data_IF_095329061828
#
_entry.id   IF_095329061828
#
_cell.length_a   1.000
_cell.length_b   1.000
_cell.length_c   1.000
_cell.angle_alpha   90.00
_cell.angle_beta   90.00
_cell.angle_gamma   90.00
#
_symmetry.space_group_name_H-M   'P 1'
#
loop_
_entity.id
_entity.type
_entity.pdbx_description
1 polymer ?
#
# COMPACT_ATOMS: atom_id res chain seq x y z
N UNK A 1 18.24 11.11 65.42
CA UNK A 1 18.25 9.61 65.17
C UNK A 1 17.06 8.84 65.58
N UNK A 2 16.60 8.48 64.29
CA UNK A 2 16.08 7.07 64.33
C UNK A 2 16.20 6.57 62.08
N UNK A 3 16.51 5.77 62.56
CA UNK A 3 16.69 4.80 61.19
C UNK A 3 14.88 4.19 60.64
N UNK A 4 15.29 3.97 59.32
CA UNK A 4 14.09 3.03 58.28
C UNK A 4 13.25 3.34 58.09
N UNK A 5 12.42 2.56 57.23
CA UNK A 5 12.67 1.79 56.10
C UNK A 5 11.75 2.01 54.83
N UNK A 6 12.91 2.22 53.87
CA UNK A 6 12.68 1.89 52.32
C UNK A 6 12.10 0.58 52.35
N UNK A 7 10.88 0.14 51.82
CA UNK A 7 10.66 -0.88 51.03
C UNK A 7 10.52 -0.61 49.37
N UNK A 8 11.33 -1.36 48.42
CA UNK A 8 11.63 -1.31 47.16
C UNK A 8 10.05 -2.74 47.01
N UNK A 9 9.30 -1.39 45.86
CA UNK A 9 8.80 -3.21 45.20
C UNK A 9 9.20 -2.93 43.58
N UNK A 10 10.27 -4.42 43.73
CA UNK A 10 9.97 -4.92 42.28
C UNK A 10 9.76 -5.08 41.41
N UNK A 11 9.63 -4.41 40.14
CA UNK A 11 8.13 -5.07 38.96
C UNK A 11 9.44 -5.89 38.08
N UNK A 12 8.62 -6.79 38.35
CA UNK A 12 9.29 -7.99 37.41
C UNK A 12 8.66 -7.89 36.00
N UNK A 13 9.17 -7.08 35.21
CA UNK A 13 9.22 -7.73 33.14
C UNK A 13 9.02 -9.07 33.17
N UNK A 14 7.78 -9.75 33.06
CA UNK A 14 8.28 -11.06 32.66
C UNK A 14 8.78 -10.54 30.67
N UNK A 15 9.69 -10.92 30.13
CA UNK A 15 9.87 -11.04 29.26
C UNK A 15 9.36 -11.82 28.55
N UNK A 16 8.22 -11.98 27.73
CA UNK A 16 7.63 -13.07 26.99
C UNK A 16 9.09 -13.31 25.69
N UNK A 17 9.46 -14.48 26.03
CA UNK A 17 10.48 -14.99 24.52
C UNK A 17 9.67 -15.85 23.36
N UNK A 18 9.35 -14.72 22.25
CA UNK A 18 8.87 -15.29 21.20
C UNK A 18 10.20 -16.29 20.34
N UNK A 19 10.07 -17.95 20.44
CA UNK A 19 11.11 -18.21 20.16
C UNK A 19 10.80 -18.02 18.42
N UNK A 20 11.77 -17.73 17.37
CA UNK A 20 11.34 -17.66 16.37
C UNK A 20 12.26 -19.33 15.80
N UNK A 21 11.72 -20.01 15.23
CA UNK A 21 12.29 -21.65 14.92
C UNK A 21 12.63 -21.11 13.41
N UNK A 22 13.94 -21.55 13.47
CA UNK A 22 14.00 -21.05 11.39
C UNK A 22 14.33 -22.42 11.52
N UNK A 23 13.65 -22.72 10.51
CA UNK A 23 14.17 -24.01 9.68
C UNK A 23 14.61 -23.98 8.33
N UNK A 24 15.76 -24.77 8.73
CA UNK A 24 16.64 -24.58 7.60
C UNK A 24 15.87 -25.55 6.25
N UNK A 25 15.49 -25.45 5.39
CA UNK A 25 15.30 -26.03 4.11
C UNK A 25 15.95 -26.24 3.32
N UNK A 26 16.75 -27.36 3.08
CA UNK A 26 17.46 -28.18 1.60
C UNK A 26 17.36 -27.81 0.76
N UNK A 27 17.75 -26.87 -0.31
CA UNK A 27 16.61 -27.12 -1.81
C UNK A 27 17.52 -28.24 -2.50
N UNK A 28 16.68 -29.24 -2.47
CA UNK A 28 16.88 -30.37 -3.90
C UNK A 28 16.64 -29.49 -5.29
N UNK A 29 17.32 -29.61 -6.29
CA UNK A 29 17.00 -28.65 -7.75
C UNK A 29 16.27 -29.64 -8.03
N UNK A 30 14.76 -28.85 -8.30
CA UNK A 30 13.41 -29.81 -9.09
C UNK A 30 13.51 -29.00 -10.24
N UNK A 31 13.19 -29.30 -11.23
CA UNK A 31 13.65 -28.66 -12.53
C UNK A 31 11.86 -28.49 -12.80
N UNK A 32 11.60 -27.72 -12.45
CA UNK A 32 10.10 -26.95 -12.47
C UNK A 32 9.92 -26.97 -14.41
N UNK A 33 9.06 -28.10 -14.61
CA UNK A 33 8.45 -27.67 -15.89
C UNK A 33 6.95 -27.86 -15.35
N UNK A 34 6.75 -25.92 -15.20
CA UNK A 34 5.12 -25.59 -14.87
C UNK A 34 4.66 -24.37 -15.86
N UNK A 35 3.71 -24.90 -16.32
CA UNK A 35 2.84 -23.95 -17.28
C UNK A 35 2.27 -22.84 -16.46
N UNK A 36 2.99 -22.38 -15.48
CA UNK A 36 2.08 -21.07 -14.49
C UNK A 36 2.51 -19.74 -15.80
N UNK A 37 1.37 -18.98 -15.57
CA UNK A 37 1.68 -17.45 -15.52
C UNK A 37 3.30 -16.85 -14.96
N UNK A 38 3.76 -16.64 -15.93
CA UNK A 38 5.35 -16.08 -15.95
C UNK A 38 5.28 -14.10 -16.12
N UNK A 39 5.09 -13.73 -14.87
CA UNK A 39 5.30 -12.27 -14.86
C UNK A 39 6.63 -11.69 -15.81
N UNK A 40 6.31 -11.28 -17.04
CA UNK A 40 7.41 -10.76 -17.13
C UNK A 40 7.50 -8.84 -16.57
N UNK A 41 8.41 -8.65 -16.67
CA UNK A 41 8.75 -7.34 -15.61
C UNK A 41 9.97 -7.05 -16.49
N UNK A 42 10.30 -5.66 -16.20
CA UNK A 42 11.12 -4.60 -16.23
C UNK A 42 11.94 -4.19 -15.03
N UNK A 43 12.89 -5.12 -15.14
CA UNK A 43 13.79 -4.93 -13.59
C UNK A 43 14.61 -3.40 -14.22
N UNK A 44 15.09 -2.29 -13.26
CA UNK A 44 15.76 -1.23 -13.01
C UNK A 44 16.52 -1.13 -11.53
N UNK A 45 17.59 -1.35 -12.00
CA UNK A 45 18.50 -1.48 -11.10
C UNK A 45 19.18 -0.10 -10.46
N UNK A 46 20.70 -0.35 -9.94
CA UNK A 46 21.28 1.49 -9.55
C UNK A 46 21.59 2.08 -10.47
N UNK A 47 22.00 1.45 -11.90
CA UNK A 47 22.43 2.17 -12.58
C UNK A 47 21.50 2.71 -13.75
N UNK A 48 20.15 2.86 -13.33
CA UNK A 48 18.97 3.06 -13.88
C UNK A 48 18.47 2.75 -15.04
N UNK A 49 19.44 1.43 -15.30
CA UNK A 49 19.28 0.71 -16.47
C UNK A 49 17.65 -0.08 -17.08
N UNK A 50 16.65 -0.20 -17.75
CA UNK A 50 15.63 -1.11 -17.71
C UNK A 50 16.07 -2.03 -18.43
N UNK A 51 15.46 -3.45 -17.76
CA UNK A 51 15.91 -4.89 -18.39
C UNK A 51 14.62 -5.72 -18.41
N UNK A 52 14.32 -6.24 -19.50
CA UNK A 52 13.33 -7.10 -19.64
C UNK A 52 13.90 -8.25 -19.09
N UNK A 53 12.91 -8.71 -18.41
CA UNK A 53 13.03 -10.37 -17.19
C UNK A 53 11.84 -11.01 -17.22
N UNK A 54 12.02 -12.16 -16.83
CA UNK A 54 10.98 -13.13 -16.34
C UNK A 54 11.37 -13.19 -14.69
N UNK A 55 10.27 -12.74 -13.91
CA UNK A 55 10.56 -12.98 -12.13
C UNK A 55 10.08 -14.07 -12.53
N UNK A 56 10.87 -14.97 -11.50
CA UNK A 56 11.02 -16.27 -11.18
C UNK A 56 10.36 -16.42 -9.50
N UNK A 57 10.99 -15.46 -8.85
CA UNK A 57 10.90 -15.24 -7.20
C UNK A 57 11.44 -14.33 -6.04
N UNK A 58 11.39 -14.54 -5.25
CA UNK A 58 12.67 -13.58 -4.34
C UNK A 58 12.87 -14.90 -3.24
N UNK A 59 13.96 -14.82 -2.54
CA UNK A 59 15.07 -15.64 -2.00
C UNK A 59 15.72 -14.71 -1.33
N UNK A 60 15.31 -14.63 0.19
CA UNK A 60 15.61 -13.50 1.41
C UNK A 60 15.94 -12.27 0.85
N UNK A 61 16.92 -12.25 0.85
CA UNK A 61 17.12 -10.60 -0.02
C UNK A 61 17.55 -10.67 -0.77
N UNK A 62 17.02 -11.49 -1.53
CA UNK A 62 17.16 -11.76 -3.93
C UNK A 62 16.46 -11.59 -4.37
N UNK A 63 16.01 -10.92 -6.03
CA UNK A 63 15.55 -11.44 -7.12
C UNK A 63 15.94 -12.24 -7.94
N UNK A 64 15.13 -13.32 -7.73
CA UNK A 64 15.45 -14.61 -9.10
C UNK A 64 14.36 -14.27 -10.31
N UNK A 65 15.58 -14.50 -11.39
CA UNK A 65 15.09 -14.19 -12.84
C UNK A 65 15.54 -14.15 -13.35
N UNK A 66 14.46 -14.49 -14.65
CA UNK A 66 15.87 -15.78 -16.19
C UNK A 66 15.71 -14.18 -16.67
N UNK A 67 17.06 -13.92 -17.33
CA UNK A 67 16.93 -13.16 -18.51
C UNK A 67 16.71 -12.92 -19.89
N UNK A 68 17.52 -12.24 -20.71
CA UNK A 68 16.73 -12.11 -22.27
C UNK A 68 16.82 -13.90 -22.58
N UNK A 69 17.86 -14.28 -22.36
CA UNK A 69 18.55 -15.91 -22.81
C UNK A 69 18.27 -16.70 -22.01
N UNK A 70 17.28 -16.53 -21.40
CA UNK A 70 16.96 -17.44 -20.62
C UNK A 70 17.68 -18.43 -19.35
N UNK A 71 18.62 -17.51 -19.05
CA UNK A 71 20.07 -18.08 -18.23
C UNK A 71 19.04 -17.56 -16.28
N UNK A 72 18.93 -18.34 -15.67
CA UNK A 72 18.45 -17.88 -14.05
C UNK A 72 19.79 -16.74 -13.54
N UNK A 73 18.71 -15.75 -13.30
CA UNK A 73 20.20 -14.84 -12.26
C UNK A 73 19.56 -14.48 -10.55
N UNK A 74 20.10 -14.04 -10.11
CA UNK A 74 20.28 -13.39 -8.66
C UNK A 74 20.46 -12.18 -8.89
N UNK A 75 20.07 -10.86 -8.30
CA UNK A 75 20.33 -9.82 -7.58
C UNK A 75 20.14 -9.59 -6.49
N UNK A 76 21.02 -8.88 -5.42
CA UNK A 76 20.06 -8.63 -4.34
C UNK A 76 19.67 -7.19 -4.50
N UNK A 77 18.33 -7.39 -3.54
CA UNK A 77 17.41 -5.89 -3.22
C UNK A 77 18.12 -4.99 -2.87
N UNK A 78 18.99 -4.77 -2.19
CA UNK A 78 19.77 -3.51 -2.48
C UNK A 78 19.88 -3.07 -3.61
N UNK A 79 20.68 -3.58 -4.57
CA UNK A 79 21.18 -3.27 -6.19
C UNK A 79 20.00 -3.02 -6.62
N UNK A 80 18.97 -3.08 -6.23
CA UNK A 80 17.21 -2.71 -7.39
C UNK A 80 16.75 -1.57 -6.86
N UNK A 81 16.18 -0.76 -8.04
CA UNK A 81 15.57 0.66 -7.67
C UNK A 81 13.83 0.06 -7.57
N UNK A 82 13.73 -0.94 -8.71
CA UNK A 82 12.48 -0.99 -9.44
C UNK A 82 12.21 -2.64 -9.69
N UNK A 83 10.97 -2.90 -9.77
CA UNK A 83 10.56 -3.90 -10.74
C UNK A 83 9.06 -3.62 -10.98
N UNK A 84 8.74 -3.58 -12.39
CA UNK A 84 7.81 -3.35 -13.05
C UNK A 84 7.33 -4.05 -13.94
N UNK A 85 5.46 -4.77 -13.72
CA UNK A 85 4.94 -5.67 -14.84
C UNK A 85 5.07 -5.39 -15.92
N UNK A 86 5.33 -5.78 -17.05
CA UNK A 86 5.13 -5.83 -18.15
C UNK A 86 4.03 -6.42 -19.08
N UNK A 87 3.53 -6.44 -19.95
CA UNK A 87 3.23 -6.91 -20.90
C UNK A 87 4.02 -7.77 -21.66
N UNK A 88 3.74 -9.32 -22.11
CA UNK A 88 4.69 -9.80 -22.81
C UNK A 88 5.36 -9.72 -24.20
N UNK A 89 4.35 -8.97 -25.28
CA UNK A 89 4.88 -8.38 -26.31
C UNK A 89 4.95 -6.66 -25.98
N UNK A 90 5.29 -6.24 -24.73
CA UNK A 90 6.38 -4.75 -25.01
C UNK A 90 7.19 -4.81 -25.47
N UNK A 91 7.79 -3.49 -26.66
CA UNK A 91 8.82 -3.58 -27.19
C UNK A 91 9.27 -1.80 -25.96
N UNK A 92 10.79 -2.24 -25.40
CA UNK A 92 10.98 -0.93 -24.74
C UNK A 92 11.38 -0.29 -25.67
N UNK A 93 11.74 0.05 -27.10
CA UNK A 93 11.86 1.23 -27.37
C UNK A 93 10.98 2.07 -27.77
N UNK A 94 9.38 1.33 -27.79
CA UNK A 94 8.38 2.17 -28.00
C UNK A 94 8.45 3.26 -26.56
N UNK A 95 9.43 3.20 -25.46
CA UNK A 95 9.95 3.83 -24.61
C UNK A 95 9.10 3.43 -23.49
N UNK A 96 9.15 3.38 -22.09
CA UNK A 96 8.60 3.63 -20.55
C UNK A 96 7.17 3.79 -20.93
N UNK A 97 7.05 5.21 -21.28
CA UNK A 97 5.59 5.99 -21.49
C UNK A 97 4.55 5.15 -22.18
N UNK A 98 5.11 4.45 -23.01
CA UNK A 98 4.16 3.47 -23.98
C UNK A 98 3.58 2.37 -23.46
N UNK A 99 4.40 1.53 -22.59
CA UNK A 99 4.11 0.41 -22.14
C UNK A 99 3.40 0.93 -20.42
N UNK A 100 3.71 2.67 -19.95
CA UNK A 100 3.36 2.70 -18.72
C UNK A 100 2.09 3.17 -18.87
N UNK A 101 1.46 4.11 -20.46
CA UNK A 101 0.60 4.51 -20.44
C UNK A 101 -0.65 3.58 -20.63
N UNK A 102 -0.23 2.53 -20.83
CA UNK A 102 -1.51 1.20 -21.00
C UNK A 102 -1.40 0.37 -19.52
N UNK A 103 -0.70 0.50 -18.85
CA UNK A 103 -0.74 -0.21 -17.51
C UNK A 103 -1.07 0.86 -16.72
N UNK A 104 -1.29 1.93 -16.65
CA UNK A 104 -1.57 3.34 -16.35
C UNK A 104 -2.66 4.03 -16.38
N UNK A 105 -2.99 3.75 -17.39
CA UNK A 105 -4.51 4.19 -17.67
C UNK A 105 -5.45 3.26 -16.74
N UNK A 106 -4.88 2.20 -16.87
CA UNK A 106 -5.15 1.16 -15.80
C UNK A 106 -5.30 1.35 -14.31
N UNK A 107 -5.01 2.73 -14.01
CA UNK A 107 -4.31 2.94 -12.62
C UNK A 107 -5.45 4.19 -12.26
N UNK A 108 -6.16 4.72 -13.03
CA UNK A 108 -7.07 5.60 -13.24
C UNK A 108 -8.60 5.10 -13.47
N UNK A 109 -8.22 4.69 -14.99
CA UNK A 109 -9.67 3.76 -15.63
C UNK A 109 -9.67 2.53 -14.42
N UNK A 110 -10.86 2.97 -13.20
CA UNK A 110 -11.11 1.70 -12.38
C UNK A 110 -10.74 0.31 -12.90
N UNK A 111 -9.97 -0.10 -11.90
CA UNK A 111 -9.98 -1.77 -11.47
C UNK A 111 -10.93 -2.17 -11.81
N UNK A 112 -11.30 -3.74 -12.49
CA UNK A 112 -12.49 -3.58 -13.58
C UNK A 112 -13.52 -3.76 -12.74
N UNK A 113 -14.72 -3.04 -12.75
CA UNK A 113 -15.39 -2.17 -11.72
C UNK A 113 -16.51 -3.15 -11.27
N UNK A 114 -16.37 -3.87 -11.88
CA UNK A 114 -17.18 -5.73 -11.41
C UNK A 114 -16.05 -6.13 -9.73
N UNK A 115 -15.05 -5.72 -9.81
CA UNK A 115 -14.48 -6.21 -8.70
C UNK A 115 -13.95 -5.67 -7.58
N UNK A 116 -14.25 -3.89 -8.18
CA UNK A 116 -13.50 -2.82 -7.07
C UNK A 116 -14.71 -2.43 -6.54
N UNK A 117 -15.52 -1.75 -7.68
CA UNK A 117 -16.75 -1.00 -7.58
C UNK A 117 -17.43 -1.64 -5.86
N UNK A 118 -17.25 -2.65 -5.08
CA UNK A 118 -18.41 -3.33 -4.28
C UNK A 118 -17.41 -3.15 -2.89
N UNK A 119 -16.48 -2.86 -2.84
CA UNK A 119 -15.34 -1.97 -1.63
C UNK A 119 -14.83 -0.69 -1.76
N UNK A 120 -14.65 -0.10 -0.32
CA UNK A 120 -14.44 0.89 0.09
C UNK A 120 -12.75 0.92 0.01
N UNK A 121 -11.99 2.33 -0.10
CA UNK A 121 -10.72 2.54 -0.09
C UNK A 121 -10.44 3.76 1.17
N UNK A 122 -9.39 3.12 2.35
CA UNK A 122 -8.60 3.50 2.56
C UNK A 122 -7.34 4.50 2.17
N UNK A 123 -6.96 5.89 1.58
CA UNK A 123 -5.50 6.17 2.04
C UNK A 123 -5.12 7.19 3.17
N UNK A 124 -3.57 6.74 2.91
CA UNK A 124 -2.89 7.14 3.95
C UNK A 124 -2.28 8.51 3.95
N UNK A 125 -1.38 9.03 4.47
CA UNK A 125 -0.95 10.49 4.19
C UNK A 125 0.62 10.45 3.31
N UNK A 126 0.63 8.95 3.71
CA UNK A 126 2.08 8.72 3.18
C UNK A 126 2.00 8.24 1.73
N UNK A 127 0.59 7.66 1.46
CA UNK A 127 0.10 7.40 -0.31
C UNK A 127 -0.20 6.28 0.18
N UNK A 128 -0.02 5.34 0.78
CA UNK A 128 -0.50 4.01 0.89
C UNK A 128 -1.63 4.04 0.72
N UNK A 129 -3.07 2.45 0.17
CA UNK A 129 -4.08 2.47 -0.33
C UNK A 129 -4.35 1.01 -0.11
N UNK A 130 -5.78 1.22 0.80
CA UNK A 130 -6.04 -0.41 0.89
C UNK A 130 -7.48 -0.14 0.96
N UNK A 131 -7.95 -1.31 -0.54
CA UNK A 131 -9.27 -1.81 -1.03
C UNK A 131 -10.02 -2.30 0.00
N UNK A 132 -11.39 -2.11 0.60
CA UNK A 132 -11.99 -2.86 1.74
C UNK A 132 -12.72 -2.25 2.22
N UNK A 133 -12.87 -2.59 3.81
CA UNK A 133 -14.70 -2.22 4.22
C UNK A 133 -14.48 -1.77 5.63
N UNK A 134 -14.28 -0.13 6.17
CA UNK A 134 -14.44 -0.33 7.59
C UNK A 134 -15.43 -0.83 8.24
N UNK A 135 -15.16 -1.43 9.57
CA UNK A 135 -15.72 -2.41 10.41
C UNK A 135 -16.25 -0.93 11.58
N UNK A 136 -17.49 -1.07 12.17
CA UNK A 136 -17.95 0.11 12.96
C UNK A 136 -17.21 -0.43 14.62
N UNK A 137 -16.74 0.57 14.86
CA UNK A 137 -15.22 0.62 16.33
C UNK A 137 -16.31 0.93 17.47
N UNK A 138 -16.38 0.59 18.42
CA UNK A 138 -17.02 0.51 19.59
C UNK A 138 -16.47 1.63 20.24
N UNK A 139 -16.25 2.83 20.30
CA UNK A 139 -16.62 4.07 20.54
C UNK A 139 -14.75 4.66 20.50
N UNK A 140 -14.79 6.27 21.01
CA UNK A 140 -13.42 6.86 20.86
C UNK A 140 -12.37 6.60 20.86
N UNK A 141 -12.27 5.54 20.10
CA UNK A 141 -10.77 5.07 19.63
C UNK A 141 -10.17 6.07 18.39
N UNK A 142 -8.95 6.70 18.51
CA UNK A 142 -8.36 7.54 17.34
C UNK A 142 -7.76 6.40 16.12
N UNK A 143 -8.75 5.33 16.04
CA UNK A 143 -8.14 4.14 14.91
C UNK A 143 -9.37 3.69 14.13
N UNK A 144 -8.93 3.65 12.92
CA UNK A 144 -10.07 3.03 11.97
C UNK A 144 -9.87 1.51 12.05
N UNK A 145 -10.84 0.38 11.96
CA UNK A 145 -10.44 -0.61 11.76
C UNK A 145 -10.73 -0.83 10.30
N UNK A 146 -10.03 -1.73 9.70
CA UNK A 146 -10.51 -1.65 8.29
C UNK A 146 -9.96 -2.84 7.67
N UNK A 147 -10.58 -3.39 7.11
CA UNK A 147 -10.34 -5.19 6.45
C UNK A 147 -10.61 -5.11 5.21
N UNK A 148 -9.02 -5.56 5.09
CA UNK A 148 -8.75 -5.98 3.68
C UNK A 148 -8.47 -7.59 3.59
N UNK A 149 -9.07 -7.47 2.34
CA UNK A 149 -9.53 -9.02 1.67
C UNK A 149 -8.51 -9.91 1.86
N UNK A 150 -6.88 -9.83 1.89
CA UNK A 150 -5.98 -10.45 1.65
C UNK A 150 -5.25 -10.00 2.98
N UNK A 151 -4.98 -8.62 3.40
CA UNK A 151 -4.37 -8.86 4.55
C UNK A 151 -5.08 -8.37 5.96
N UNK A 152 -6.60 -8.66 6.19
CA UNK A 152 -7.24 -9.36 6.97
C UNK A 152 -7.19 -7.32 7.59
N UNK A 153 -7.44 -7.92 8.77
CA UNK A 153 -7.84 -6.45 9.84
C UNK A 153 -6.45 -5.65 9.85
N UNK A 154 -6.94 -4.27 9.87
CA UNK A 154 -6.01 -3.14 9.80
C UNK A 154 -6.38 -2.42 10.40
N UNK A 155 -5.54 -1.77 11.86
CA UNK A 155 -5.89 -0.83 12.51
C UNK A 155 -5.11 0.21 11.95
N UNK A 156 -5.57 1.24 11.59
CA UNK A 156 -5.05 2.91 11.27
C UNK A 156 -5.19 3.96 11.90
N UNK A 157 -4.45 4.68 12.79
CA UNK A 157 -4.68 5.25 13.35
C UNK A 157 -5.27 6.89 12.34
N UNK A 158 -6.01 7.57 13.30
CA UNK A 158 -6.76 8.83 12.37
C UNK A 158 -6.06 9.78 11.65
N UNK A 159 -5.00 10.25 12.51
CA UNK A 159 -3.58 10.90 11.78
C UNK A 159 -3.09 10.66 10.74
N UNK A 160 -2.91 9.20 10.62
CA UNK A 160 -2.27 8.65 9.39
C UNK A 160 -2.71 8.48 8.11
N UNK A 161 -4.29 8.70 7.97
CA UNK A 161 -5.25 8.52 7.11
C UNK A 161 -5.38 9.87 6.50
N UNK A 162 -5.25 9.81 5.06
CA UNK A 162 -5.39 11.41 4.30
C UNK A 162 -7.07 11.48 3.35
N UNK A 163 -8.02 9.90 3.17
CA UNK A 163 -8.91 9.67 3.08
C UNK A 163 -9.80 8.47 3.20
N UNK A 164 -11.04 8.36 3.42
CA UNK A 164 -11.79 7.32 3.47
C UNK A 164 -12.92 7.62 2.51
N UNK A 165 -12.86 6.37 2.00
CA UNK A 165 -14.34 6.19 0.65
C UNK A 165 -15.16 5.05 0.90
N UNK A 166 -16.51 5.20 0.28
CA UNK A 166 -17.31 4.09 0.92
C UNK A 166 -17.66 3.16 -0.41
N UNK A 167 -17.70 2.43 -0.52
CA UNK A 167 -18.07 1.59 -1.92
C UNK A 167 -19.09 1.90 -2.49
N UNK A 168 -19.07 2.12 -4.29
CA UNK A 168 -19.85 2.63 -5.03
C UNK A 168 -19.68 4.35 -5.08
N UNK A 169 -18.91 5.33 -4.30
CA UNK A 169 -19.21 6.49 -4.40
C UNK A 169 -18.62 6.85 -5.17
N UNK A 170 -19.19 7.59 -6.35
CA UNK A 170 -18.34 7.98 -7.79
C UNK A 170 -17.76 9.22 -7.54
N UNK A 171 -18.25 10.41 -6.58
CA UNK A 171 -17.97 11.88 -6.26
C UNK A 171 -16.26 11.75 -6.12
N UNK A 172 -15.47 10.69 -5.82
CA UNK A 172 -14.12 11.16 -5.48
C UNK A 172 -13.18 11.50 -6.62
N UNK A 173 -13.60 11.25 -8.00
CA UNK A 173 -13.46 11.82 -9.07
C UNK A 173 -12.71 13.45 -9.58
N UNK A 174 -13.42 13.73 -8.88
CA UNK A 174 -13.02 15.48 -8.94
C UNK A 174 -12.18 15.75 -7.67
N UNK A 175 -12.60 15.27 -6.26
CA UNK A 175 -11.80 15.01 -5.17
C UNK A 175 -10.27 14.96 -5.12
N UNK A 176 -10.09 13.85 -6.11
CA UNK A 176 -8.31 13.12 -5.96
C UNK A 176 -8.00 13.94 -6.94
N UNK A 177 -8.20 14.81 -7.67
CA UNK A 177 -7.66 15.58 -8.82
C UNK A 177 -7.11 17.11 -8.08
N UNK A 178 -7.69 17.15 -6.99
CA UNK A 178 -7.10 18.39 -5.68
C UNK A 178 -6.21 18.15 -5.13
N UNK A 179 -4.51 18.28 -5.76
CA UNK A 179 -3.15 18.15 -4.86
C UNK A 179 -2.86 18.85 -4.01
N UNK A 180 -3.94 19.66 -3.52
CA UNK A 180 -3.93 20.37 -2.20
C UNK A 180 -4.77 20.03 -1.28
N UNK A 181 -3.57 20.00 0.22
CA UNK A 181 -4.14 18.69 1.06
C UNK A 181 -4.94 20.49 2.23
N UNK A 182 -6.62 19.34 1.90
CA UNK A 182 -7.68 20.83 2.41
C UNK A 182 -6.87 21.46 3.60
N UNK A 183 -7.78 22.80 3.93
CA UNK A 183 -7.03 23.21 5.59
C UNK A 183 -8.11 22.86 6.32
N UNK A 184 -9.32 22.08 6.20
CA UNK A 184 -10.22 21.56 7.37
C UNK A 184 -10.55 20.49 6.80
N UNK A 185 -10.54 19.28 7.43
CA UNK A 185 -11.14 18.26 7.12
C UNK A 185 -13.28 18.21 6.65
N UNK A 186 -13.08 17.48 5.42
CA UNK A 186 -14.19 17.70 4.83
C UNK A 186 -15.00 16.25 4.37
N UNK A 187 -15.78 16.26 4.73
CA UNK A 187 -16.57 15.13 5.31
C UNK A 187 -18.06 15.63 3.87
N UNK A 188 -17.89 14.08 3.26
CA UNK A 188 -18.51 14.28 1.50
C UNK A 188 -20.02 12.96 1.80
N UNK A 189 -21.14 13.99 1.36
CA UNK A 189 -22.72 13.38 1.98
C UNK A 189 -23.01 12.79 0.62
N UNK A 190 -23.68 11.47 0.95
CA UNK A 190 -24.11 10.43 -0.12
C UNK A 190 -24.89 11.25 -1.50
N UNK A 191 -25.62 12.56 -0.59
CA UNK A 191 -25.96 13.71 -1.88
C UNK A 191 -25.72 14.63 -2.68
N UNK A 192 -24.41 14.72 -2.54
CA UNK A 192 -23.00 15.36 -3.28
C UNK A 192 -22.72 17.00 -2.22
N UNK A 193 -23.06 16.81 -1.19
CA UNK A 193 -23.43 18.04 0.02
C UNK A 193 -21.89 17.75 0.35
N UNK A 194 -21.11 18.77 1.36
CA UNK A 194 -19.35 18.77 1.57
C UNK A 194 -19.82 19.61 3.39
N UNK A 195 -19.70 18.93 3.90
CA UNK A 195 -19.37 19.19 5.69
C UNK A 195 -17.88 19.71 5.48
N UNK A 196 -17.83 21.13 6.15
CA UNK A 196 -16.60 21.30 6.33
C UNK A 196 -15.97 21.57 8.06
N UNK A 197 -14.65 21.11 8.31
CA UNK A 197 -14.69 21.22 9.78
C UNK A 197 -13.50 20.67 10.82
N UNK A 198 -14.20 19.44 11.61
CA UNK A 198 -13.18 18.95 12.43
C UNK A 198 -13.61 17.55 12.53
N UNK A 199 -13.22 15.98 12.24
CA UNK A 199 -13.20 15.21 12.55
C UNK A 199 -13.23 14.37 13.76
N UNK A 200 -14.39 14.47 14.47
CA UNK A 200 -13.98 14.40 16.56
C UNK A 200 -13.98 12.74 16.31
N UNK A 201 -14.91 11.66 15.58
CA UNK A 201 -14.62 10.40 15.51
C UNK A 201 -15.28 9.46 14.87
N UNK A 202 -14.75 8.39 14.44
CA UNK A 202 -15.29 7.50 13.25
C UNK A 202 -16.16 6.47 13.34
N UNK A 203 -16.85 6.90 15.03
CA UNK A 203 -18.03 5.84 15.68
C UNK A 203 -18.91 5.62 14.54
N UNK A 204 -20.34 5.27 14.78
CA UNK A 204 -21.90 5.47 14.13
C UNK A 204 -22.83 5.46 15.74
N UNK A 205 -23.20 6.42 15.26
CA UNK A 205 -22.87 7.82 14.19
C UNK A 205 -21.33 8.25 14.27
N UNK A 206 -21.26 9.17 13.13
CA UNK A 206 -19.75 10.19 13.46
C UNK A 206 -20.30 11.18 13.28
N UNK A 207 -19.35 11.81 14.60
CA UNK A 207 -19.21 13.23 15.26
C UNK A 207 -18.56 13.90 14.58
N UNK A 208 -19.00 14.81 13.96
CA UNK A 208 -18.38 15.88 13.07
C UNK A 208 -18.80 17.71 13.77
N UNK A 209 -17.61 18.06 13.77
CA UNK A 209 -18.11 19.77 14.70
C UNK A 209 -17.26 20.33 13.56
N UNK A 210 -18.79 21.17 13.33
CA UNK A 210 -18.58 22.43 12.50
C UNK A 210 -19.05 23.92 12.90
N UNK A 211 -18.30 24.39 12.42
CA UNK A 211 -18.52 25.75 13.95
C UNK A 211 -18.25 25.55 15.06
N UNK A 212 -19.33 25.91 15.58
CA UNK A 212 -19.33 26.09 17.17
C UNK A 212 -20.36 24.65 17.74
N UNK A 213 -20.52 24.09 16.49
CA UNK A 213 -21.74 23.08 16.59
C UNK A 213 -20.84 21.53 16.73
N UNK A 214 -21.58 20.27 17.34
CA UNK A 214 -21.10 18.90 16.83
C UNK A 214 -22.66 18.00 16.24
N UNK A 215 -22.29 17.92 15.25
CA UNK A 215 -23.01 17.19 14.19
C UNK A 215 -23.01 15.38 14.16
N UNK A 216 -23.93 15.20 14.46
CA UNK A 216 -23.81 13.37 14.39
C UNK A 216 -24.58 13.14 13.16
N UNK A 217 -23.82 12.27 12.38
CA UNK A 217 -24.39 11.73 11.28
C UNK A 217 -23.89 10.31 10.97
N UNK A 218 -25.16 9.51 10.64
CA UNK A 218 -24.91 8.18 10.56
C UNK A 218 -24.30 7.45 9.41
N UNK A 219 -23.55 6.71 9.63
CA UNK A 219 -22.29 6.22 8.28
C UNK A 219 -23.06 6.25 6.88
N UNK A 220 -23.99 5.41 6.96
CA UNK A 220 -24.41 5.31 5.83
C UNK A 220 -25.28 6.36 4.88
N UNK A 221 -24.45 8.00 5.38
CA UNK A 221 -25.28 9.00 4.52
C UNK A 221 -23.78 9.72 4.46
N UNK A 222 -22.59 8.98 4.59
CA UNK A 222 -21.13 9.51 4.20
C UNK A 222 -20.76 8.91 2.81
N UNK A 223 -20.59 9.72 2.06
CA UNK A 223 -20.21 8.94 0.66
C UNK A 223 -18.03 8.87 0.96
N UNK A 224 -17.70 9.83 1.33
CA UNK A 224 -16.55 9.48 1.55
C UNK A 224 -15.96 10.84 2.97
N UNK A 225 -14.60 10.54 2.92
CA UNK A 225 -14.04 12.10 4.21
C UNK A 225 -12.85 12.00 3.68
N UNK A 226 -12.00 13.11 3.58
CA UNK A 226 -10.54 13.84 3.24
C UNK A 226 -10.15 14.30 4.75
N UNK A 227 -9.23 13.72 5.41
CA UNK A 227 -8.96 14.61 6.98
C UNK A 227 -7.28 15.86 5.96
N UNK A 228 -7.68 17.02 6.67
CA UNK A 228 -6.44 17.54 6.71
C UNK A 228 -5.24 17.13 7.08
N UNK A 229 -4.87 16.04 7.07
CA UNK A 229 -3.63 15.69 8.16
C UNK A 229 -2.35 15.84 6.58
N UNK A 230 -1.36 16.42 7.57
CA UNK A 230 -0.12 16.86 6.18
C UNK A 230 0.69 15.49 5.57
N UNK A 231 0.49 15.67 4.77
CA UNK A 231 0.85 14.15 3.54
C UNK A 231 2.41 13.75 3.74
N UNK A 232 2.61 12.72 3.83
CA UNK A 232 4.16 11.96 3.99
C UNK A 232 4.89 11.62 2.74
N UNK A 233 6.13 11.48 2.88
CA UNK A 233 6.77 11.18 1.61
C UNK A 233 6.96 9.16 2.08
N UNK A 234 6.33 8.83 1.11
CA UNK A 234 6.15 7.02 1.23
C UNK A 234 7.80 6.46 1.56
N UNK A 235 8.46 5.37 2.11
CA UNK A 235 9.61 5.11 2.19
C UNK A 235 9.67 3.38 2.50
N UNK A 236 10.72 2.99 2.12
CA UNK A 236 11.00 1.67 2.16
C UNK A 236 10.38 0.66 0.90
N UNK A 237 10.47 -0.36 1.08
CA UNK A 237 9.66 -1.18 0.05
C UNK A 237 8.76 -1.20 -0.31
N UNK A 238 8.01 -0.70 -1.42
CA UNK A 238 6.74 -0.72 -1.66
C UNK A 238 5.69 -1.08 -2.96
N UNK A 239 5.31 -2.00 -2.34
CA UNK A 239 4.16 -2.86 -3.65
C UNK A 239 2.95 -2.36 -4.44
N UNK A 240 2.54 -2.01 -5.34
CA UNK A 240 1.46 -2.14 -6.13
C UNK A 240 1.07 -3.10 -6.76
N UNK A 241 -0.24 -3.20 -6.11
CA UNK A 241 -1.03 -4.76 -6.34
C UNK A 241 -2.03 -4.64 -7.98
N UNK A 242 -2.60 -5.47 -8.33
CA UNK A 242 -3.93 -5.61 -8.94
C UNK A 242 -5.12 -5.16 -8.76
N UNK A 243 -5.47 -5.01 -7.17
CA UNK A 243 -6.57 -4.57 -6.20
C UNK A 243 -6.54 -3.22 -5.92
N UNK A 244 -5.41 -2.59 -6.47
CA UNK A 244 -5.34 -1.18 -6.17
C UNK A 244 -4.57 -0.85 -5.06
N UNK A 245 -4.42 -2.16 -4.16
CA UNK A 245 -3.25 -1.86 -3.11
C UNK A 245 -2.27 -1.20 -3.07
N UNK A 246 -1.68 -0.82 -2.54
CA UNK A 246 -0.39 0.53 -2.61
C UNK A 246 0.27 0.39 -0.93
N UNK A 247 1.43 -0.77 -1.24
CA UNK A 247 1.69 -0.82 0.46
C UNK A 247 3.21 -0.71 0.97
N UNK A 248 3.71 -0.60 1.73
CA UNK A 248 5.02 -0.61 2.37
C UNK A 248 5.17 -2.02 2.70
N UNK A 249 6.07 -2.51 2.48
CA UNK A 249 6.60 -4.34 3.02
C UNK A 249 7.72 -4.38 3.51
N UNK A 250 7.38 -4.56 4.65
CA UNK A 250 8.96 -5.01 5.60
C UNK A 250 9.38 -6.43 4.85
N UNK A 251 8.78 -7.43 4.47
CA UNK A 251 9.32 -8.61 3.98
C UNK A 251 8.29 -8.75 2.70
N UNK A 252 8.86 -9.28 1.64
CA UNK A 252 9.12 -10.06 0.49
C UNK A 252 9.74 -11.53 -0.01
N UNK A 253 8.43 -12.57 0.49
CA UNK A 253 9.23 -14.13 0.25
C UNK A 253 8.60 -14.79 -0.68
N UNK A 254 9.16 -15.50 -1.82
CA UNK A 254 8.25 -16.61 -2.41
C UNK A 254 8.11 -17.84 -1.67
N UNK A 255 6.66 -18.42 -1.89
CA UNK A 255 6.78 -19.59 -1.30
C UNK A 255 6.38 -20.65 -2.63
N UNK A 256 6.62 -21.95 -2.58
CA UNK A 256 6.27 -22.62 -3.51
C UNK A 256 4.77 -22.59 -4.34
N UNK A 257 5.23 -22.64 -5.88
CA UNK A 257 4.11 -22.30 -6.46
C UNK A 257 3.56 -20.59 -6.88
N UNK A 258 5.06 -19.99 -6.97
CA UNK A 258 5.20 -18.80 -7.35
C UNK A 258 4.29 -17.64 -7.12
N UNK A 259 3.87 -18.13 -5.44
CA UNK A 259 2.94 -17.22 -4.39
C UNK A 259 3.93 -16.62 -4.03
N UNK A 260 3.58 -15.14 -3.96
CA UNK A 260 4.57 -14.24 -2.72
C UNK A 260 3.54 -13.67 -1.59
N UNK A 261 4.52 -14.15 -0.71
CA UNK A 261 3.94 -13.31 0.83
C UNK A 261 4.89 -12.19 0.83
N UNK A 262 3.90 -11.06 1.15
CA UNK A 262 3.76 -10.26 1.42
C UNK A 262 3.35 -9.77 2.68
N UNK A 263 4.81 -9.22 3.69
CA UNK A 263 4.35 -8.74 4.69
C UNK A 263 4.55 -7.29 5.32
N UNK A 264 3.44 -6.69 5.97
CA UNK A 264 3.36 -5.59 6.42
C UNK A 264 4.36 -5.09 7.49
N UNK A 265 5.04 -4.46 7.58
CA UNK A 265 5.75 -3.24 9.16
C UNK A 265 4.77 -3.95 10.25
N UNK A 266 3.59 -4.26 10.28
CA UNK A 266 2.61 -4.59 11.23
C UNK A 266 2.58 -5.71 12.07
N UNK A 267 3.08 -6.81 10.94
CA UNK A 267 2.93 -7.93 11.06
C UNK A 267 2.03 -8.79 10.66
N UNK A 268 1.15 -7.86 9.53
CA UNK A 268 0.23 -8.80 8.74
C UNK A 268 0.11 -9.53 7.47
N UNK A 269 0.14 -10.27 7.02
CA UNK A 269 0.52 -10.88 6.00
C UNK A 269 -0.71 -11.10 4.55
N UNK A 270 -0.26 -11.21 3.56
CA UNK A 270 -1.17 -11.59 2.41
C UNK A 270 -0.18 -12.54 1.23
N UNK A 271 -1.06 -13.76 1.11
CA UNK A 271 -0.48 -14.09 -0.55
C UNK A 271 -0.89 -13.96 -1.55
N UNK A 272 -0.39 -13.93 -2.66
CA UNK A 272 -0.36 -13.05 -4.30
C UNK A 272 0.30 -13.83 -4.90
N UNK A 273 -0.71 -13.81 -6.29
CA UNK A 273 0.30 -14.80 -6.88
C UNK A 273 1.56 -13.26 -7.57
N UNK A 274 2.47 -13.76 -8.03
CA UNK A 274 3.14 -13.35 -8.63
C UNK A 274 2.89 -12.19 -10.20
N UNK A 275 1.58 -12.59 -10.58
CA UNK A 275 0.89 -11.88 -11.65
C UNK A 275 0.16 -10.63 -11.33
N UNK A 276 0.21 -10.43 -9.87
CA UNK A 276 -0.88 -9.93 -9.17
C UNK A 276 0.13 -8.44 -9.14
N UNK A 277 1.52 -8.58 -8.77
CA UNK A 277 2.15 -7.79 -8.54
C UNK A 277 2.26 -6.71 -9.61
N UNK A 278 1.79 -5.46 -10.00
CA UNK A 278 1.81 -4.13 -10.68
C UNK A 278 3.02 -3.63 -11.14
N UNK A 279 3.68 -3.22 -9.75
CA UNK A 279 5.24 -2.79 -9.62
C UNK A 279 5.97 -2.97 -7.94
N UNK A 280 7.40 -3.38 -7.73
CA UNK A 280 7.94 -2.88 -6.78
C UNK A 280 8.94 -2.03 -6.85
N UNK A 281 8.97 -1.11 -5.82
CA UNK A 281 10.06 -0.39 -5.20
C UNK A 281 10.86 -1.11 -4.13
N UNK A 282 11.99 -1.17 -4.08
CA UNK A 282 12.73 -1.58 -3.57
C UNK A 282 13.12 -0.53 -2.00
N UNK A 283 13.40 1.03 -2.93
CA UNK A 283 13.36 1.91 -1.99
C UNK A 283 12.60 3.16 -2.57
N UNK A 284 11.32 3.36 -2.49
CA UNK A 284 10.38 4.11 -2.69
C UNK A 284 10.83 5.91 -2.59
N UNK A 285 11.65 6.04 -1.49
CA UNK A 285 12.11 7.35 -1.40
C UNK A 285 13.46 7.72 -2.62
N UNK A 286 13.38 6.65 -3.49
CA UNK A 286 14.55 7.15 -4.75
C UNK A 286 13.89 7.27 -5.52
N UNK A 287 12.21 7.07 -6.06
CA UNK A 287 11.55 6.86 -6.78
C UNK A 287 10.71 8.64 -6.48
N UNK A 288 11.14 9.27 -7.20
CA UNK A 288 10.08 10.76 -7.87
C UNK A 288 8.72 10.36 -8.49
N UNK A 289 7.69 10.86 -8.33
CA UNK A 289 6.37 10.69 -8.99
C UNK A 289 6.87 11.72 -10.23
N UNK A 290 6.27 11.41 -11.41
CA UNK A 290 6.31 12.53 -12.62
C UNK A 290 5.54 13.96 -12.14
N UNK A 291 4.23 13.30 -11.78
CA UNK A 291 3.45 14.54 -11.21
C UNK A 291 3.92 15.59 -9.91
N UNK A 292 5.11 15.42 -9.15
CA UNK A 292 5.66 15.56 -8.44
C UNK A 292 6.90 16.84 -8.94
N UNK A 293 7.05 16.29 -10.28
CA UNK A 293 8.02 17.46 -10.74
C UNK A 293 7.48 18.69 -11.12
N UNK A 294 7.75 19.39 -10.89
CA UNK A 294 7.11 20.88 -11.40
C UNK A 294 7.82 20.89 -12.95
N UNK A 295 7.36 21.00 -14.09
CA UNK A 295 7.94 21.26 -15.17
C UNK A 295 8.79 22.64 -15.46
N UNK A 296 10.06 22.35 -15.27
CA UNK A 296 10.64 23.18 -16.06
C UNK A 296 10.90 24.19 -16.84
N UNK A 297 10.23 25.28 -16.46
CA UNK A 297 9.57 26.79 -17.23
C UNK A 297 10.11 26.28 -18.35
N UNK A 298 10.58 25.47 -19.85
CA UNK A 298 11.08 25.48 -20.98
C UNK A 298 11.00 26.99 -21.47
N UNK A 299 12.17 27.40 -21.14
CA UNK A 299 12.34 28.69 -22.07
C UNK A 299 12.57 28.74 -23.42
N UNK A 300 11.87 29.55 -24.30
CA UNK A 300 11.08 29.33 -25.74
C UNK A 300 12.29 29.65 -26.65
#
# INVERSE_FOLDING_TARGET
MNHMCSAGRSSRHARAATTVAALLTTLTGHTLAASGDVLSAMLIDETLTPRKVTLVGFDGNQVIFLDQQGLERRIGQDRLTALVAIEASTDLRDGLGAAAHRAFDGFETAPDPSASAASGLVRLVDGRRFPGESEPSPSFEETVIWHHQRFGELRIPLDAISALMQAGWQGWHDAATDHDTPVEDELYLLNGDVLRGFLVGLSDPVEFETGDDIVELETGRIGGIRLANAPETISGMVVWLNDGTVATLDRIASRQDRNLVLTLPEGQAGVYEVSEVRGLAFDAARIRPLAALTPDSQEP
#
